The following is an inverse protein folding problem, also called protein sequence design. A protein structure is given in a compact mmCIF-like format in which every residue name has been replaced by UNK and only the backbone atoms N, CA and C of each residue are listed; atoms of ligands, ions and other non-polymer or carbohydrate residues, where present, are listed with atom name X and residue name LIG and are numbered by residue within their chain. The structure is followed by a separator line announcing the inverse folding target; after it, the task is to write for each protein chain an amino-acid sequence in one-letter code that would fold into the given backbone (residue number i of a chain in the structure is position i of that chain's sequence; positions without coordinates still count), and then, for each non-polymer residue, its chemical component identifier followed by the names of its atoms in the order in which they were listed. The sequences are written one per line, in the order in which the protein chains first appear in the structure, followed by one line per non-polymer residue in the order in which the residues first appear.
data_IF_925437931654
#
_entry.id   IF_925437931654
#
_cell.length_a   1.000
_cell.length_b   1.000
_cell.length_c   1.000
_cell.angle_alpha   90.00
_cell.angle_beta   90.00
_cell.angle_gamma   90.00
#
_symmetry.space_group_name_H-M   'P 1'
#
loop_
_entity.id
_entity.type
_entity.pdbx_description
1 polymer ?
#
# COMPACT_ATOMS: atom_id res chain seq x y z
N UNK A 1 2.10 3.85 -42.61
CA UNK A 1 2.48 3.13 -41.77
C UNK A 1 3.47 3.42 -41.03
N UNK A 2 3.29 4.10 -39.52
CA UNK A 2 3.84 4.57 -38.80
C UNK A 2 4.79 4.15 -37.45
N UNK A 3 5.98 4.69 -37.46
CA UNK A 3 6.94 4.75 -37.20
C UNK A 3 7.04 5.05 -35.96
N UNK A 4 6.78 4.28 -34.89
CA UNK A 4 5.96 4.91 -33.18
C UNK A 4 6.10 3.62 -32.48
N UNK A 5 6.69 2.25 -32.43
CA UNK A 5 6.52 1.14 -31.70
C UNK A 5 7.69 0.61 -30.85
N UNK A 6 8.70 1.09 -30.70
CA UNK A 6 9.89 0.88 -29.99
C UNK A 6 10.71 1.34 -29.16
N UNK A 7 10.09 2.17 -28.00
CA UNK A 7 10.66 3.00 -27.10
C UNK A 7 10.35 2.81 -25.66
N UNK A 8 9.34 2.00 -25.22
CA UNK A 8 9.26 2.03 -23.68
C UNK A 8 8.42 0.35 -23.66
N UNK A 9 9.32 -0.63 -23.92
CA UNK A 9 9.48 -1.94 -23.33
C UNK A 9 10.27 -1.73 -21.97
N UNK A 10 9.44 -1.50 -20.75
CA UNK A 10 9.91 -1.64 -19.84
C UNK A 10 10.60 -2.73 -19.76
N UNK A 11 11.25 -3.45 -18.51
CA UNK A 11 11.42 -4.91 -18.10
C UNK A 11 10.75 -5.88 -18.01
N UNK A 12 10.26 -6.57 -18.44
CA UNK A 12 9.10 -7.90 -18.39
C UNK A 12 9.10 -8.09 -17.08
N UNK A 13 7.98 -7.61 -16.33
CA UNK A 13 7.28 -7.81 -15.34
C UNK A 13 7.30 -9.48 -15.22
N UNK A 14 8.15 -9.83 -14.07
CA UNK A 14 7.66 -11.66 -13.84
C UNK A 14 6.51 -11.97 -12.99
N UNK A 15 5.21 -11.61 -13.68
CA UNK A 15 3.84 -11.87 -13.38
C UNK A 15 3.90 -13.18 -12.74
N UNK A 16 4.50 -14.55 -12.70
CA UNK A 16 4.93 -15.36 -11.69
C UNK A 16 5.16 -14.45 -10.25
N UNK A 17 5.96 -14.29 -10.45
CA UNK A 17 6.60 -13.62 -8.84
C UNK A 17 5.77 -12.75 -8.26
N UNK A 18 5.24 -11.74 -8.95
CA UNK A 18 3.93 -11.02 -8.80
C UNK A 18 3.00 -11.59 -8.33
N UNK A 19 2.41 -12.54 -9.39
CA UNK A 19 1.27 -13.62 -8.64
C UNK A 19 1.25 -14.06 -7.31
N UNK A 20 2.42 -15.03 -7.36
CA UNK A 20 3.25 -15.31 -5.60
C UNK A 20 3.08 -14.67 -4.64
N UNK A 21 3.69 -13.01 -4.72
CA UNK A 21 3.23 -12.40 -3.66
C UNK A 21 1.83 -11.79 -3.35
N UNK A 22 1.37 -11.49 -4.47
CA UNK A 22 0.17 -11.00 -4.10
C UNK A 22 -0.63 -12.14 -3.16
N UNK A 23 -0.61 -13.47 -3.51
CA UNK A 23 -0.87 -14.67 -2.64
C UNK A 23 -0.66 -14.53 -1.92
N UNK A 24 1.05 -14.74 -1.27
CA UNK A 24 1.32 -14.27 0.57
C UNK A 24 0.98 -13.03 1.09
N UNK A 25 0.73 -11.43 0.30
CA UNK A 25 0.05 -10.62 1.20
C UNK A 25 -1.41 -11.25 1.08
N UNK A 26 -2.08 -11.42 0.40
CA UNK A 26 -3.19 -12.25 0.63
C UNK A 26 -3.59 -13.22 1.90
N UNK A 27 -2.57 -14.31 2.18
CA UNK A 27 -2.75 -14.81 3.16
C UNK A 27 -2.18 -13.96 4.52
N UNK A 28 -1.14 -13.27 4.10
CA UNK A 28 -0.62 -12.50 5.52
C UNK A 28 -1.83 -11.45 5.93
N UNK A 29 -2.36 -11.08 5.24
CA UNK A 29 -3.29 -10.14 5.34
C UNK A 29 -4.85 -10.85 5.75
N UNK A 30 -5.31 -12.02 5.45
CA UNK A 30 -6.16 -13.01 6.57
C UNK A 30 -6.11 -13.21 7.75
N UNK A 31 -4.67 -13.77 7.85
CA UNK A 31 -4.29 -13.94 9.14
C UNK A 31 -4.40 -12.97 10.40
N UNK A 32 -4.39 -11.71 10.04
CA UNK A 32 -4.92 -10.63 11.35
C UNK A 32 -6.01 -9.93 11.16
N UNK A 33 -6.84 -10.19 9.61
CA UNK A 33 -7.98 -9.72 9.42
C UNK A 33 -9.13 -10.35 9.33
N UNK A 34 -10.12 -9.83 10.34
CA UNK A 34 -11.46 -11.55 10.00
C UNK A 34 -12.11 -10.67 8.74
N UNK A 35 -12.32 -11.42 8.33
CA UNK A 35 -12.81 -11.22 6.89
C UNK A 35 -12.35 -10.88 5.87
N UNK A 36 -11.36 -10.76 6.12
CA UNK A 36 -10.38 -10.55 4.65
C UNK A 36 -9.95 -10.25 3.60
N UNK A 37 -11.41 -11.32 2.83
CA UNK A 37 -11.61 -11.99 2.08
C UNK A 37 -12.07 -10.97 0.97
N UNK A 38 -12.97 -9.82 1.90
CA UNK A 38 -14.09 -8.85 1.37
C UNK A 38 -13.14 -7.71 1.24
N UNK A 39 -11.66 -7.74 1.16
CA UNK A 39 -10.97 -6.44 1.37
C UNK A 39 -9.94 -6.76 -0.64
N UNK A 40 -10.45 -5.62 -1.17
CA UNK A 40 -8.94 -5.31 -1.63
C UNK A 40 -7.56 -5.02 -1.58
N UNK A 41 -6.68 -5.59 -2.05
CA UNK A 41 -5.42 -5.37 -1.28
C UNK A 41 -4.66 -4.05 -3.01
N UNK A 42 -3.58 -3.73 -2.15
CA UNK A 42 -2.16 -3.10 -2.97
C UNK A 42 -0.83 -3.10 -1.53
N UNK A 43 0.09 -3.16 -2.06
CA UNK A 43 0.79 -2.94 -1.73
C UNK A 43 1.51 -1.17 -1.54
N UNK A 44 2.12 -0.92 -0.36
CA UNK A 44 2.14 0.83 -0.28
C UNK A 44 3.17 0.74 0.87
N UNK A 45 4.02 1.89 1.31
CA UNK A 45 5.11 1.88 2.19
C UNK A 45 4.95 2.93 2.79
N UNK A 46 5.18 3.33 4.11
CA UNK A 46 5.15 4.60 4.65
C UNK A 46 7.10 5.15 5.18
N UNK A 47 7.12 6.37 4.73
CA UNK A 47 8.38 7.25 5.73
C UNK A 47 8.21 7.41 7.00
N UNK A 48 7.57 7.15 7.56
CA UNK A 48 6.83 7.94 9.24
C UNK A 48 6.90 6.63 9.86
N UNK A 49 7.81 6.46 10.68
CA UNK A 49 7.75 5.23 11.49
C UNK A 49 8.15 5.44 12.91
N UNK A 50 8.05 7.03 13.29
CA UNK A 50 6.99 7.15 14.69
C UNK A 50 6.49 6.15 15.19
N UNK A 51 5.95 5.41 14.63
CA UNK A 51 4.38 5.34 14.99
C UNK A 51 4.82 3.14 14.71
N UNK A 52 5.71 2.48 13.62
CA UNK A 52 5.77 1.61 12.98
C UNK A 52 6.90 0.74 14.04
N UNK A 53 6.59 -0.23 14.68
CA UNK A 53 7.50 -1.01 15.16
C UNK A 53 7.36 -2.37 14.81
N UNK A 54 7.08 -2.88 13.71
CA UNK A 54 7.24 -4.04 12.35
C UNK A 54 8.57 -3.98 11.43
N UNK A 55 9.38 -4.81 11.20
CA UNK A 55 9.96 -4.87 9.84
C UNK A 55 10.59 -3.36 9.17
N UNK A 56 11.69 -3.37 10.31
CA UNK A 56 12.82 -2.56 9.62
C UNK A 56 13.38 -3.24 9.29
N UNK A 57 13.82 -2.92 7.58
CA UNK A 57 14.95 -2.93 6.52
C UNK A 57 16.00 -2.03 7.10
N UNK A 58 17.16 -3.18 8.14
CA UNK A 58 18.75 -2.71 8.12
C UNK A 58 19.32 -1.97 7.06
N UNK A 59 19.80 -1.13 6.75
CA UNK A 59 20.79 -0.91 5.94
C UNK A 59 20.27 0.33 5.44
N UNK A 60 19.31 1.25 5.25
CA UNK A 60 18.71 2.37 4.06
C UNK A 60 18.95 3.30 5.08
N UNK A 61 19.63 4.13 4.48
CA UNK A 61 19.89 5.76 4.82
C UNK A 61 18.15 6.16 5.52
N UNK A 62 17.02 5.48 4.35
CA UNK A 62 15.77 6.02 4.42
C UNK A 62 14.92 5.10 5.49
N UNK A 63 14.68 5.28 6.55
CA UNK A 63 14.00 4.17 7.02
C UNK A 63 12.85 4.10 6.67
N UNK A 64 11.68 3.40 5.98
CA UNK A 64 10.85 3.09 5.37
C UNK A 64 10.11 1.72 5.99
N UNK A 65 8.73 1.51 6.37
CA UNK A 65 7.69 0.73 6.89
C UNK A 65 6.87 0.03 5.48
N UNK A 66 6.92 -1.69 5.39
CA UNK A 66 6.66 -1.98 4.21
C UNK A 66 4.61 -2.21 4.69
N UNK A 67 3.96 -2.02 3.80
CA UNK A 67 2.77 -1.88 4.32
C UNK A 67 1.55 -3.17 3.42
N UNK A 68 0.62 -3.85 3.76
CA UNK A 68 -0.01 -4.46 3.04
C UNK A 68 -1.31 -3.62 3.52
N UNK A 69 -2.12 -2.97 2.65
CA UNK A 69 -2.98 -1.65 2.24
C UNK A 69 -4.44 -2.61 2.12
N UNK A 70 -5.25 -2.79 2.47
CA UNK A 70 -6.65 -3.27 2.39
C UNK A 70 -8.00 -2.53 2.22
N UNK A 71 -8.66 -2.16 1.41
CA UNK A 71 -9.81 -1.19 1.12
C UNK A 71 -10.81 -1.80 0.98
N UNK A 72 -12.58 -1.59 1.50
CA UNK A 72 -13.68 -1.83 1.29
C UNK A 72 -14.53 -1.31 0.74
N UNK A 73 -15.16 -0.97 -0.23
CA UNK A 73 -15.86 0.06 -0.69
C UNK A 73 -17.21 0.71 0.50
N UNK A 74 -17.71 -0.65 0.50
CA UNK A 74 -19.04 -0.95 1.12
C UNK A 74 -18.99 -0.56 2.67
N UNK A 75 -17.89 -0.89 3.31
CA UNK A 75 -17.84 -0.62 4.52
C UNK A 75 -16.92 0.98 4.96
N UNK A 76 -16.16 1.33 3.70
CA UNK A 76 -15.41 2.66 3.16
C UNK A 76 -14.46 2.45 4.90
N UNK A 77 -13.94 1.59 4.42
CA UNK A 77 -12.55 1.31 5.26
C UNK A 77 -11.37 0.53 4.97
N UNK A 78 -10.75 1.34 5.59
CA UNK A 78 -9.01 0.98 5.03
C UNK A 78 -8.36 0.20 6.08
N UNK A 79 -7.75 -0.91 5.75
CA UNK A 79 -6.75 -1.39 6.72
C UNK A 79 -5.54 -1.53 6.54
N UNK A 80 -4.55 -1.15 7.43
CA UNK A 80 -3.20 -1.17 7.21
C UNK A 80 -2.45 -2.59 7.95
N UNK A 81 -1.64 -3.32 7.79
CA UNK A 81 -1.01 -4.52 7.94
C UNK A 81 0.13 -3.98 7.93
N UNK A 82 1.33 -3.51 8.71
CA UNK A 82 2.56 -3.80 9.08
C UNK A 82 3.21 -5.20 8.47
N UNK A 83 4.01 -5.00 7.38
CA UNK A 83 5.09 -6.48 6.80
C UNK A 83 6.42 -6.22 6.86
N UNK A 84 7.19 -7.09 6.28
CA UNK A 84 8.59 -6.89 5.32
C UNK A 84 8.65 -7.01 3.83
N UNK A 85 9.85 -7.04 3.53
CA UNK A 85 9.67 -6.97 1.59
C UNK A 85 9.45 -8.36 1.32
N UNK A 86 10.36 -8.96 2.31
CA UNK A 86 10.16 -10.72 1.80
C UNK A 86 8.85 -11.56 2.02
N UNK A 87 7.92 -10.59 2.63
CA UNK A 87 6.57 -11.41 2.92
C UNK A 87 6.58 -12.37 4.02
N UNK A 88 7.81 -12.39 4.91
CA UNK A 88 7.84 -13.42 5.80
C UNK A 88 7.12 -13.24 7.10
N UNK A 89 6.54 -12.15 7.45
CA UNK A 89 5.77 -12.20 8.12
C UNK A 89 5.04 -11.05 8.45
N UNK A 90 4.31 -10.46 9.12
CA UNK A 90 2.47 -9.19 9.34
C UNK A 90 3.08 -8.94 11.33
N UNK A 91 2.86 -7.36 11.30
CA UNK A 91 2.53 -7.18 12.47
C UNK A 91 0.59 -7.22 12.39
N UNK A 92 0.26 -6.06 13.30
CA UNK A 92 -0.70 -5.61 13.97
C UNK A 92 -1.82 -5.18 12.62
N UNK A 93 -3.28 -5.62 12.53
CA UNK A 93 -3.99 -4.85 11.88
C UNK A 93 -4.46 -3.42 12.13
N UNK A 94 -4.52 -2.21 11.70
CA UNK A 94 -4.77 -1.08 12.28
C UNK A 94 -6.11 -0.83 10.81
N UNK A 95 -7.27 -0.46 11.75
CA UNK A 95 -8.12 0.13 10.80
C UNK A 95 -8.42 1.61 11.20
N UNK A 96 -9.00 1.93 9.95
CA UNK A 96 -9.34 3.51 9.37
C UNK A 96 -10.99 3.64 8.78
N UNK A 97 -11.54 3.29 9.81
CA UNK A 97 -12.98 4.13 9.29
C UNK A 97 -13.39 5.28 8.80
N UNK A 98 -14.23 5.26 7.69
CA UNK A 98 -14.47 6.51 7.07
C UNK A 98 -14.94 7.70 7.98
N UNK A 99 -15.53 7.23 8.65
CA UNK A 99 -17.08 8.14 10.01
C UNK A 99 -15.87 8.47 11.00
N UNK A 100 -14.88 7.62 11.61
CA UNK A 100 -14.40 8.02 12.59
C UNK A 100 -12.72 8.61 12.42
N UNK A 101 -12.37 8.39 11.26
CA UNK A 101 -10.88 9.41 10.98
C UNK A 101 -11.60 10.77 11.04
N UNK A 102 -10.44 11.67 11.84
CA UNK A 102 -10.55 13.38 12.01
C UNK A 102 -10.38 13.76 10.25
N UNK A 103 -9.39 13.30 9.56
CA UNK A 103 -9.10 13.84 7.92
C UNK A 103 -8.45 12.68 7.22
N UNK A 104 -8.73 12.65 5.83
CA UNK A 104 -7.97 11.72 5.01
C UNK A 104 -8.34 12.94 3.68
N UNK A 105 -7.00 12.97 2.74
CA UNK A 105 -6.49 13.58 1.89
C UNK A 105 -5.22 12.91 0.92
N UNK A 106 -5.24 13.03 -0.51
CA UNK A 106 -4.20 12.94 -1.09
C UNK A 106 -3.51 14.04 -1.17
N UNK A 107 -1.89 14.14 -1.15
CA UNK A 107 -0.86 15.12 -1.02
C UNK A 107 -0.50 14.63 -2.17
N UNK A 108 0.29 15.80 -3.01
CA UNK A 108 0.50 15.05 -4.72
C UNK A 108 1.69 15.81 -4.73
N UNK A 109 2.42 16.43 -3.71
CA UNK A 109 3.96 17.07 -3.69
C UNK A 109 4.48 16.71 -1.61
N UNK A 110 5.23 16.53 -1.40
CA UNK A 110 6.34 16.30 -3.07
C UNK A 110 6.72 14.64 -2.99
N UNK A 111 5.59 13.88 -1.98
CA UNK A 111 5.01 12.29 -2.96
C UNK A 111 3.54 12.34 -3.19
N UNK A 112 3.35 11.52 -3.63
CA UNK A 112 1.97 11.10 -4.03
C UNK A 112 1.44 10.22 -3.31
N UNK A 113 0.99 10.41 -2.07
CA UNK A 113 0.99 9.97 -0.73
C UNK A 113 -0.66 10.31 -0.20
N UNK A 114 -1.36 9.45 -0.01
CA UNK A 114 -2.84 8.86 1.06
C UNK A 114 -2.16 9.15 2.41
N UNK A 115 -3.03 10.34 2.50
CA UNK A 115 -2.77 10.70 4.36
C UNK A 115 -3.99 10.87 5.22
N UNK A 116 -3.85 9.76 6.32
CA UNK A 116 -4.72 9.35 7.10
C UNK A 116 -4.60 9.93 8.14
N UNK A 117 -5.80 11.05 8.96
CA UNK A 117 -5.23 11.66 10.70
C UNK A 117 -6.10 10.51 11.09
N UNK A 118 -6.14 9.53 12.15
CA UNK A 118 -7.62 8.70 12.84
C UNK A 118 -7.52 10.57 13.88
N UNK A 119 -6.56 10.93 14.42
CA UNK A 119 -7.17 11.68 15.36
C UNK A 119 -6.36 13.29 15.15
N UNK A 120 -5.83 13.92 16.03
CA UNK A 120 -5.26 15.04 16.63
C UNK A 120 -3.37 14.42 16.91
N UNK A 121 -3.05 13.31 16.69
CA UNK A 121 -1.93 13.09 17.43
C UNK A 121 -1.12 12.24 16.74
N UNK A 122 -1.25 12.19 15.87
CA UNK A 122 -0.38 11.42 14.38
C UNK A 122 -1.53 10.97 13.39
N UNK A 123 -0.67 10.89 12.20
CA UNK A 123 -1.12 10.55 10.53
C UNK A 123 -0.26 9.32 10.16
N UNK A 124 -1.35 8.47 9.08
CA UNK A 124 -0.60 7.54 8.46
C UNK A 124 0.07 8.34 7.07
N UNK A 125 0.90 8.00 6.26
CA UNK A 125 1.15 8.53 5.01
C UNK A 125 1.29 7.49 4.30
N UNK A 126 0.34 6.89 3.25
CA UNK A 126 0.97 5.68 2.55
C UNK A 126 1.14 6.13 1.32
N UNK A 127 2.35 5.61 0.57
CA UNK A 127 2.80 5.79 -0.69
C UNK A 127 2.41 4.46 -1.60
N UNK A 128 2.46 4.57 -2.85
CA UNK A 128 2.58 3.47 -3.86
C UNK A 128 3.93 3.69 -4.44
N UNK A 129 4.30 2.26 -4.65
CA UNK A 129 5.63 2.25 -5.20
C UNK A 129 5.11 1.58 -6.80
N UNK A 130 5.96 3.25 -7.76
CA UNK A 130 5.92 2.80 -9.37
C UNK A 130 7.00 2.16 -9.66
N UNK A 131 8.06 1.80 -8.83
CA UNK A 131 9.13 1.04 -9.51
C UNK A 131 9.56 -0.18 -8.83
N UNK A 132 9.55 -1.64 -9.46
CA UNK A 132 9.71 -2.69 -9.01
C UNK A 132 11.57 -3.39 -9.07
N UNK A 133 12.27 -2.09 -9.03
CA UNK A 133 13.54 -2.69 -9.43
C UNK A 133 14.44 -2.51 -8.06
N UNK A 134 13.80 -2.27 -6.62
CA UNK A 134 14.31 -2.37 -5.09
C UNK A 134 13.51 -3.43 -4.41
N UNK A 135 13.72 -4.54 -4.82
CA UNK A 135 13.22 -5.89 -3.97
C UNK A 135 14.05 -6.13 -2.66
N UNK A 136 14.73 -5.47 -2.67
CA UNK A 136 15.56 -5.49 -1.20
C UNK A 136 14.62 -5.03 -0.33
N UNK A 137 14.06 -3.27 -0.60
CA UNK A 137 13.22 -2.48 0.21
C UNK A 137 11.90 -2.41 0.07
N UNK A 138 11.29 -2.74 -1.60
CA UNK A 138 10.02 -3.28 -1.19
C UNK A 138 9.32 -4.45 -1.86
N UNK A 139 8.34 -4.77 -1.70
CA UNK A 139 7.70 -6.36 -2.30
C UNK A 139 7.43 -6.27 -3.77
N UNK A 140 8.05 -6.87 -4.47
CA UNK A 140 7.74 -6.69 -6.02
C UNK A 140 6.11 -7.01 -6.34
N UNK A 141 4.95 -6.74 -6.75
CA UNK A 141 4.07 -6.90 -6.78
C UNK A 141 3.45 -5.66 -8.18
N UNK A 142 3.24 -5.86 -9.51
CA UNK A 142 2.53 -5.13 -10.70
C UNK A 142 1.20 -4.95 -9.96
N UNK A 143 1.02 -3.92 -9.68
CA UNK A 143 -0.41 -3.66 -9.24
C UNK A 143 -1.27 -2.04 -9.99
N UNK A 144 -0.36 -1.89 -11.21
CA UNK A 144 -1.27 -0.44 -11.12
C UNK A 144 -2.87 -0.23 -11.84
N UNK A 145 -3.69 -1.40 -11.99
CA UNK A 145 -4.89 -1.45 -11.86
C UNK A 145 -5.81 -1.01 -10.74
N UNK A 146 -5.03 -2.35 -9.47
CA UNK A 146 -5.34 -2.14 -7.99
C UNK A 146 -4.94 -0.61 -7.68
N UNK A 147 -4.18 0.36 -7.90
CA UNK A 147 -3.69 1.47 -7.50
C UNK A 147 -4.52 2.31 -8.02
N UNK A 148 -5.11 1.91 -9.37
CA UNK A 148 -6.05 2.99 -9.70
C UNK A 148 -7.39 2.80 -9.00
N UNK A 149 -7.50 1.98 -8.65
CA UNK A 149 -9.13 1.71 -7.94
C UNK A 149 -9.25 1.94 -6.31
N UNK A 150 -7.78 2.08 -5.87
CA UNK A 150 -7.40 2.33 -4.51
C UNK A 150 -8.04 3.97 -4.28
N UNK A 151 -7.37 4.25 -5.48
CA UNK A 151 -7.22 5.75 -5.62
C UNK A 151 -8.45 6.49 -6.07
N UNK A 152 -9.64 5.63 -6.75
CA UNK A 152 -10.70 6.38 -7.35
C UNK A 152 -11.76 6.05 -5.97
N UNK A 153 -11.57 4.67 -4.99
CA UNK A 153 -12.34 5.05 -3.77
C UNK A 153 -11.79 5.65 -2.96
N UNK A 154 -10.37 6.12 -2.88
CA UNK A 154 -9.95 6.95 -1.75
C UNK A 154 -10.35 8.38 -1.99
N UNK A 155 -10.18 9.06 -3.20
CA UNK A 155 -10.52 10.07 -3.40
C UNK A 155 -12.22 10.25 -3.57
N UNK A 156 -12.83 9.41 -3.96
CA UNK A 156 -14.43 9.21 -4.06
C UNK A 156 -15.38 9.18 -2.55
N UNK A 157 -14.72 8.37 -2.15
CA UNK A 157 -15.63 7.57 -1.02
C UNK A 157 -14.97 7.87 0.38
N UNK A 158 -13.36 7.86 0.63
CA UNK A 158 -12.77 7.80 1.78
C UNK A 158 -12.07 9.19 1.94
N UNK A 159 -12.09 9.98 0.74
CA UNK A 159 -11.60 11.98 1.34
C UNK A 159 -12.26 12.11 1.94
N UNK A 160 -11.81 13.24 3.17
CA UNK A 160 -12.52 14.27 3.83
C UNK A 160 -12.68 15.31 3.15
N UNK A 161 -14.06 15.79 3.12
CA UNK A 161 -14.41 17.53 2.99
C UNK A 161 -13.56 18.35 3.09
#
# INVERSE_FOLDING_TARGET
MGLFGKLFAGPQVDMAKSDANRKKMRELFNEVVENGQDYKLIFGFTEDIGWFNYGFVHGSKTKIGNLIVGWNDNSQTIVVVPTVPDLSGCGDATFYRRNEIRKAYQSKYPTDAFIIYPDRKGYIGINVCDWLEDEKLYVYVSQEEEVKEFTDFFLKRFQTK
#
